data_IF_552734305798
#
_entry.id   IF_552734305798
#
_cell.length_a   1.000
_cell.length_b   1.000
_cell.length_c   1.000
_cell.angle_alpha   90.00
_cell.angle_beta   90.00
_cell.angle_gamma   90.00
#
_symmetry.space_group_name_H-M   'P 1'
#
loop_
_entity.id
_entity.type
_entity.pdbx_description
1 polymer ?
#
# COMPACT_ATOMS: atom_id res chain seq x y z
N UNK A 1 -48.98 -32.83 -13.49
CA UNK A 1 -48.07 -32.13 -14.42
C UNK A 1 -47.46 -31.94 -13.27
N UNK A 2 -46.08 -32.29 -12.98
CA UNK A 2 -45.30 -31.52 -12.75
C UNK A 2 -44.20 -30.70 -13.40
N UNK A 3 -43.89 -29.50 -12.91
CA UNK A 3 -42.66 -28.68 -13.45
C UNK A 3 -41.23 -29.13 -13.02
N UNK A 4 -40.98 -29.75 -13.81
CA UNK A 4 -39.30 -30.13 -13.54
C UNK A 4 -38.51 -28.79 -13.54
N UNK A 5 -37.82 -27.87 -12.60
CA UNK A 5 -36.91 -26.77 -12.98
C UNK A 5 -35.99 -27.35 -13.11
N UNK A 6 -35.01 -27.44 -14.06
CA UNK A 6 -33.70 -27.39 -14.30
C UNK A 6 -33.19 -26.07 -13.54
N UNK A 7 -32.03 -26.79 -12.65
CA UNK A 7 -31.06 -25.57 -11.98
C UNK A 7 -30.10 -26.59 -13.42
N UNK A 8 -29.81 -24.72 -13.68
CA UNK A 8 -28.78 -25.09 -14.57
C UNK A 8 -27.41 -24.71 -13.86
N UNK A 9 -26.67 -25.76 -13.68
CA UNK A 9 -25.13 -25.46 -12.64
C UNK A 9 -24.60 -25.37 -13.74
N UNK A 10 -23.64 -24.13 -14.14
CA UNK A 10 -22.87 -23.49 -14.74
C UNK A 10 -21.36 -24.20 -14.56
N UNK A 11 -20.58 -25.33 -14.65
CA UNK A 11 -19.46 -25.70 -13.94
C UNK A 11 -18.73 -25.00 -15.00
N UNK A 12 -17.87 -23.83 -14.46
CA UNK A 12 -16.81 -23.14 -14.67
C UNK A 12 -15.72 -24.56 -15.18
N UNK A 13 -16.10 -25.47 -16.10
CA UNK A 13 -15.05 -26.06 -17.17
C UNK A 13 -14.21 -25.49 -17.75
N UNK A 14 -12.79 -24.96 -17.84
CA UNK A 14 -11.88 -24.86 -18.47
C UNK A 14 -10.60 -24.41 -17.95
N UNK A 15 -10.10 -25.51 -16.87
CA UNK A 15 -8.38 -25.28 -16.45
C UNK A 15 -7.96 -26.51 -16.60
N UNK A 16 -7.54 -26.87 -18.72
CA UNK A 16 -7.46 -27.80 -18.78
C UNK A 16 -6.61 -27.75 -20.30
N UNK A 17 -5.83 -26.94 -20.08
CA UNK A 17 -4.57 -26.04 -20.75
C UNK A 17 -3.23 -25.70 -20.51
N UNK A 18 -2.57 -26.22 -18.83
CA UNK A 18 -1.42 -26.05 -18.66
C UNK A 18 -0.53 -27.10 -17.90
N UNK A 19 -0.82 -28.36 -18.90
CA UNK A 19 -0.40 -29.81 -18.42
C UNK A 19 0.43 -29.90 -19.31
N UNK A 20 2.13 -29.15 -19.49
CA UNK A 20 3.67 -29.62 -19.57
C UNK A 20 4.09 -28.47 -19.76
N UNK A 21 4.71 -27.89 -18.13
CA UNK A 21 5.67 -27.88 -17.96
C UNK A 21 6.21 -28.47 -16.62
N UNK A 22 7.45 -29.24 -17.30
CA UNK A 22 7.93 -30.35 -16.33
C UNK A 22 8.85 -29.00 -15.53
N UNK A 23 8.53 -29.15 -14.38
CA UNK A 23 9.59 -28.38 -13.48
C UNK A 23 10.30 -29.46 -13.56
N UNK A 24 12.01 -29.23 -13.29
CA UNK A 24 12.73 -30.35 -12.91
C UNK A 24 12.92 -29.52 -11.56
N UNK A 25 12.70 -30.52 -10.27
CA UNK A 25 13.08 -30.30 -8.81
C UNK A 25 11.79 -29.81 -8.01
N UNK A 26 11.40 -30.94 -7.81
CA UNK A 26 11.24 -31.28 -6.22
C UNK A 26 11.80 -31.68 -5.27
N UNK A 27 13.14 -31.40 -4.93
CA UNK A 27 14.23 -30.89 -3.77
C UNK A 27 15.08 -29.78 -3.91
N UNK A 28 14.42 -28.82 -3.41
CA UNK A 28 15.26 -27.92 -2.14
C UNK A 28 14.28 -27.54 -1.60
N UNK A 29 14.87 -27.53 0.30
CA UNK A 29 14.51 -27.02 1.06
C UNK A 29 14.89 -25.48 0.58
N UNK A 30 13.88 -24.70 0.29
CA UNK A 30 14.09 -23.12 -0.30
C UNK A 30 15.15 -22.96 0.72
N UNK A 31 16.79 -22.82 0.11
CA UNK A 31 17.90 -22.66 0.80
C UNK A 31 17.45 -20.89 0.78
N UNK A 32 16.88 -20.57 2.44
CA UNK A 32 16.97 -19.19 2.13
C UNK A 32 18.56 -18.78 1.64
N UNK A 33 18.43 -17.69 0.56
CA UNK A 33 19.64 -17.06 -0.14
C UNK A 33 20.28 -16.83 1.10
N UNK A 34 21.45 -18.33 1.29
CA UNK A 34 22.66 -18.09 2.26
C UNK A 34 23.29 -17.12 1.88
N UNK A 35 23.13 -15.91 3.00
CA UNK A 35 23.62 -14.52 3.19
C UNK A 35 25.11 -14.42 3.06
N UNK A 36 26.02 -15.96 3.35
CA UNK A 36 27.26 -15.79 3.49
C UNK A 36 27.96 -16.08 2.45
N UNK A 37 27.24 -15.64 1.16
CA UNK A 37 27.98 -14.94 -0.77
C UNK A 37 27.61 -13.63 -0.79
N UNK A 38 26.94 -12.61 0.06
CA UNK A 38 26.51 -11.63 -0.43
C UNK A 38 27.94 -10.73 0.32
N UNK A 39 28.05 -9.50 -0.40
CA UNK A 39 28.87 -8.36 0.18
C UNK A 39 28.53 -7.86 1.75
N UNK A 40 27.39 -8.76 2.20
CA UNK A 40 26.78 -8.36 3.74
C UNK A 40 28.03 -9.42 4.48
N UNK A 41 29.23 -8.67 5.10
CA UNK A 41 29.83 -9.15 6.36
C UNK A 41 28.53 -8.35 7.38
N UNK A 42 27.77 -10.17 8.06
CA UNK A 42 27.08 -9.58 9.15
C UNK A 42 25.95 -8.31 9.44
N UNK A 43 24.97 -8.32 8.74
CA UNK A 43 23.39 -7.42 9.05
C UNK A 43 24.02 -6.29 9.42
N UNK A 44 24.92 -5.71 8.82
CA UNK A 44 25.38 -4.10 9.33
C UNK A 44 23.89 -3.64 8.04
N UNK A 45 24.28 -2.03 9.16
CA UNK A 45 23.38 -1.01 8.11
C UNK A 45 24.03 -0.10 6.78
N UNK A 46 23.40 -0.33 5.92
CA UNK A 46 24.28 0.38 4.98
C UNK A 46 24.85 1.45 5.16
N UNK A 47 26.07 2.14 4.25
CA UNK A 47 26.52 3.53 4.60
C UNK A 47 27.31 3.62 3.07
N UNK A 48 27.85 4.59 2.87
CA UNK A 48 28.64 5.03 1.50
C UNK A 48 30.13 4.65 1.55
N UNK A 49 30.51 4.16 2.26
CA UNK A 49 32.12 4.00 2.86
C UNK A 49 32.56 2.95 1.50
N UNK A 50 31.76 1.76 1.58
CA UNK A 50 32.07 0.25 0.88
C UNK A 50 31.26 0.37 -0.67
N UNK A 51 32.23 0.78 -1.88
CA UNK A 51 32.11 1.30 -2.75
C UNK A 51 31.60 0.01 -3.80
N UNK A 52 32.41 -1.12 -3.42
CA UNK A 52 32.60 -2.79 -4.51
C UNK A 52 31.08 -3.31 -3.84
N UNK A 53 30.20 -2.75 -3.14
CA UNK A 53 29.25 -3.71 -2.40
C UNK A 53 28.06 -2.51 -2.55
N UNK A 54 28.18 -1.62 -2.70
CA UNK A 54 27.33 -0.46 -2.32
C UNK A 54 25.76 -0.67 -2.72
N UNK A 55 25.61 -1.29 -3.97
CA UNK A 55 23.98 -1.28 -4.20
C UNK A 55 23.76 -2.18 -3.92
N UNK A 56 24.80 -3.72 -3.88
CA UNK A 56 23.50 -4.79 -3.02
C UNK A 56 23.40 -5.02 -1.85
N UNK A 57 24.28 -3.53 -1.20
CA UNK A 57 23.62 -3.76 0.75
C UNK A 57 22.43 -2.76 0.47
N UNK A 58 22.34 -1.90 0.10
CA UNK A 58 21.08 -0.89 0.08
C UNK A 58 19.92 -1.83 -0.45
N UNK A 59 19.99 -2.57 -1.43
CA UNK A 59 18.98 -3.38 -1.98
C UNK A 59 18.73 -4.25 -1.16
N UNK A 60 19.61 -4.90 -0.47
CA UNK A 60 18.91 -6.08 0.68
C UNK A 60 18.91 -5.24 1.63
N UNK A 61 19.38 -4.19 2.18
CA UNK A 61 18.65 -3.62 2.96
C UNK A 61 17.06 -3.09 2.68
N UNK A 62 16.87 -2.57 1.64
CA UNK A 62 15.41 -2.12 1.14
C UNK A 62 14.28 -3.68 1.55
N UNK A 63 14.93 -4.81 0.92
CA UNK A 63 14.28 -5.96 1.10
C UNK A 63 13.76 -6.11 2.68
N UNK A 64 14.82 -6.44 3.58
CA UNK A 64 14.61 -6.20 4.81
C UNK A 64 13.42 -5.17 5.13
N UNK A 65 13.95 -4.19 4.77
CA UNK A 65 12.53 -3.25 5.60
C UNK A 65 10.94 -3.87 4.97
N UNK A 66 10.92 -4.04 3.66
CA UNK A 66 9.94 -4.50 3.58
C UNK A 66 9.11 -5.44 3.99
N UNK A 67 10.16 -6.31 4.64
CA UNK A 67 9.72 -7.58 5.10
C UNK A 67 9.96 -7.92 7.22
N UNK A 68 10.54 -6.56 7.50
CA UNK A 68 10.87 -6.92 8.82
C UNK A 68 9.67 -6.55 9.50
N UNK A 69 9.29 -6.91 11.08
CA UNK A 69 8.62 -6.92 12.17
C UNK A 69 8.59 -5.40 12.69
N UNK A 70 7.86 -5.16 13.21
CA UNK A 70 7.43 -3.99 14.22
C UNK A 70 8.97 -3.90 14.93
N UNK A 71 9.28 -5.09 15.92
CA UNK A 71 10.42 -4.85 16.66
C UNK A 71 11.88 -4.96 16.10
N UNK A 72 11.42 -5.03 15.00
CA UNK A 72 13.20 -5.06 14.34
C UNK A 72 13.20 -3.41 13.78
N UNK A 73 12.00 -2.90 12.90
CA UNK A 73 11.92 -1.41 12.75
C UNK A 73 12.07 -0.69 13.89
N UNK A 74 11.65 -1.06 14.65
CA UNK A 74 12.10 0.15 16.10
C UNK A 74 13.58 0.26 16.16
N UNK A 75 14.21 -1.13 16.36
CA UNK A 75 15.28 -1.50 16.63
C UNK A 75 16.18 -0.89 15.53
N UNK A 76 15.65 -0.66 14.33
CA UNK A 76 16.76 -0.20 13.44
C UNK A 76 16.80 0.85 13.18
N UNK A 77 15.53 1.85 13.30
CA UNK A 77 15.30 3.43 13.71
C UNK A 77 16.36 3.91 14.23
N UNK A 78 16.63 3.32 16.20
CA UNK A 78 17.49 3.23 16.91
C UNK A 78 18.35 3.76 16.48
N UNK A 79 18.78 2.38 16.21
CA UNK A 79 20.47 2.37 15.41
C UNK A 79 20.61 3.32 14.15
N UNK A 80 19.30 3.99 13.55
CA UNK A 80 19.81 5.07 11.95
C UNK A 80 19.76 6.22 13.30
N UNK A 81 19.88 6.42 14.21
CA UNK A 81 20.23 7.35 14.85
C UNK A 81 20.90 8.79 14.45
N UNK A 82 21.18 9.89 14.52
CA UNK A 82 21.85 11.07 14.03
C UNK A 82 21.47 11.67 12.71
N UNK A 83 22.84 12.65 12.69
CA UNK A 83 22.85 13.37 11.05
C UNK A 83 23.42 12.69 9.85
N UNK A 84 24.10 12.26 9.88
CA UNK A 84 25.17 11.22 8.66
C UNK A 84 24.00 11.09 7.31
N UNK A 85 24.49 11.50 6.49
CA UNK A 85 23.12 11.53 5.32
C UNK A 85 22.80 10.20 4.51
N UNK A 86 23.62 9.51 4.84
CA UNK A 86 23.90 7.61 4.60
C UNK A 86 22.39 7.35 5.41
N UNK A 87 22.84 7.61 6.83
CA UNK A 87 21.92 6.94 8.09
C UNK A 87 20.15 7.79 7.85
N UNK A 88 20.40 8.92 7.77
CA UNK A 88 18.83 9.43 7.00
C UNK A 88 18.46 9.00 5.89
N UNK A 89 19.10 8.40 5.03
CA UNK A 89 18.72 7.85 3.50
C UNK A 89 18.12 6.39 3.83
N UNK A 90 18.74 5.48 4.67
CA UNK A 90 18.32 4.53 5.40
C UNK A 90 16.87 4.35 6.18
N UNK A 91 17.37 5.26 6.99
CA UNK A 91 15.72 5.92 7.46
C UNK A 91 14.89 6.33 6.77
N UNK A 92 14.91 7.16 5.28
CA UNK A 92 14.21 7.32 4.53
C UNK A 92 13.61 6.08 4.22
N UNK A 93 14.48 5.29 3.55
CA UNK A 93 14.04 3.76 3.26
C UNK A 93 13.18 2.69 3.94
N UNK A 94 13.65 2.86 5.78
CA UNK A 94 12.79 2.19 6.37
C UNK A 94 11.64 2.96 6.88
N UNK A 95 11.35 3.88 6.52
CA UNK A 95 9.81 4.62 7.26
C UNK A 95 9.31 4.66 5.74
N UNK A 96 9.34 4.53 4.53
CA UNK A 96 8.86 4.84 2.78
C UNK A 96 8.09 2.92 2.86
N UNK A 97 8.50 2.16 3.71
CA UNK A 97 7.75 0.80 3.91
C UNK A 97 7.08 0.46 5.41
N UNK A 98 7.04 1.94 6.09
CA UNK A 98 6.35 1.72 6.86
C UNK A 98 4.83 2.31 6.91
N UNK A 99 3.86 2.61 8.52
CA UNK A 99 3.06 3.14 8.17
C UNK A 99 2.87 4.64 7.20
N UNK A 100 1.70 4.51 6.99
CA UNK A 100 0.89 5.96 6.12
C UNK A 100 1.49 7.00 7.17
N UNK A 101 1.41 7.56 8.06
CA UNK A 101 2.06 8.33 8.71
C UNK A 101 3.06 8.73 8.57
N UNK A 102 4.37 7.88 8.17
CA UNK A 102 5.53 8.31 8.15
C UNK A 102 5.76 8.40 6.60
N UNK A 103 5.51 8.05 6.11
CA UNK A 103 5.61 8.05 4.21
C UNK A 103 5.95 9.86 3.89
N UNK A 104 5.22 10.95 4.72
CA UNK A 104 5.56 12.38 4.81
C UNK A 104 7.13 12.63 5.01
N UNK A 105 7.65 12.12 6.39
CA UNK A 105 8.76 12.30 6.45
C UNK A 105 10.00 11.39 5.87
N UNK A 106 9.53 10.31 5.82
CA UNK A 106 10.27 9.87 4.53
C UNK A 106 10.84 9.93 3.26
N UNK A 107 9.53 11.04 2.52
CA UNK A 107 9.57 12.10 1.55
C UNK A 107 10.64 12.88 1.47
N UNK A 108 10.24 13.90 2.76
CA UNK A 108 11.47 14.80 2.88
C UNK A 108 12.48 14.28 3.73
N UNK A 109 13.25 13.34 3.78
CA UNK A 109 14.38 13.13 3.94
C UNK A 109 15.06 12.16 2.76
N UNK A 110 14.34 11.70 1.81
CA UNK A 110 14.13 11.59 0.48
C UNK A 110 15.24 12.30 -0.36
N UNK A 111 13.79 13.69 -0.21
CA UNK A 111 14.47 14.76 -0.89
C UNK A 111 15.60 15.93 -0.51
N UNK A 112 15.89 15.78 0.97
CA UNK A 112 16.95 16.51 1.38
C UNK A 112 18.33 15.47 1.13
N UNK A 113 18.58 14.40 1.58
CA UNK A 113 19.54 13.69 1.41
C UNK A 113 20.26 13.04 0.22
N UNK A 114 19.11 12.81 -0.67
CA UNK A 114 19.17 12.32 -1.77
C UNK A 114 20.65 13.00 -2.65
N UNK A 115 20.46 14.45 -2.82
CA UNK A 115 21.64 14.48 -3.87
C UNK A 115 23.15 14.52 -3.08
N UNK A 116 22.97 13.75 -1.79
CA UNK A 116 24.49 13.67 -1.21
C UNK A 116 24.85 12.29 -1.01
N UNK A 117 24.00 11.12 -1.99
CA UNK A 117 24.37 9.48 -1.57
C UNK A 117 25.04 9.74 -3.46
N UNK A 118 26.13 8.33 -3.60
CA UNK A 118 26.92 8.40 -4.32
C UNK A 118 26.08 7.84 -5.45
N UNK A 119 26.41 8.40 -7.20
CA UNK A 119 26.16 8.38 -8.19
C UNK A 119 25.68 7.36 -8.65
N UNK A 120 25.84 6.18 -8.43
CA UNK A 120 26.10 4.75 -8.61
C UNK A 120 23.94 4.73 -7.76
N UNK A 121 24.05 5.28 -6.68
CA UNK A 121 22.70 5.05 -5.52
C UNK A 121 21.41 5.90 -6.17
N UNK A 122 21.84 6.93 -6.75
CA UNK A 122 21.10 7.97 -6.89
C UNK A 122 20.12 7.63 -7.30
N UNK A 123 20.24 6.76 -9.10
CA UNK A 123 18.65 6.38 -9.04
C UNK A 123 17.92 5.43 -8.96
N UNK A 124 18.35 4.46 -7.79
CA UNK A 124 17.78 3.80 -6.98
C UNK A 124 16.82 4.31 -6.20
N UNK A 125 16.94 5.16 -5.12
CA UNK A 125 16.72 6.45 -4.53
C UNK A 125 15.53 7.16 -5.12
N UNK A 126 15.96 7.55 -6.22
CA UNK A 126 15.13 8.25 -6.84
C UNK A 126 13.94 7.55 -7.15
N UNK A 127 13.94 6.16 -7.79
CA UNK A 127 13.06 5.55 -7.85
C UNK A 127 12.11 5.06 -6.68
N UNK A 128 12.42 4.70 -5.63
CA UNK A 128 11.86 4.38 -4.42
C UNK A 128 11.01 5.91 -3.71
N UNK A 129 12.33 7.24 -3.91
CA UNK A 129 10.74 8.26 -3.84
C UNK A 129 9.68 8.43 -4.40
N UNK A 130 9.88 8.25 -6.09
CA UNK A 130 8.80 8.29 -6.82
C UNK A 130 7.83 7.45 -6.75
N UNK A 131 8.19 5.64 -5.97
CA UNK A 131 7.35 5.04 -5.76
C UNK A 131 6.60 5.19 -4.61
N UNK A 132 7.15 6.03 -3.11
CA UNK A 132 6.62 6.67 -2.20
C UNK A 132 5.99 8.04 -2.84
N UNK A 133 5.92 8.54 -3.46
CA UNK A 133 5.18 9.80 -3.76
C UNK A 133 4.02 9.15 -4.34
N UNK A 134 4.51 8.49 -5.01
CA UNK A 134 2.72 7.35 -5.98
C UNK A 134 1.87 6.89 -5.20
N UNK A 135 2.20 6.43 -4.08
CA UNK A 135 1.32 6.12 -2.89
C UNK A 135 0.53 7.02 -2.07
N UNK A 136 1.51 8.03 -1.80
CA UNK A 136 1.49 9.34 -1.28
C UNK A 136 -0.22 10.10 -1.84
N UNK A 137 -0.14 10.04 -3.02
CA UNK A 137 -1.13 10.83 -4.29
C UNK A 137 -2.09 9.63 -4.35
N UNK A 138 -2.42 8.40 -4.57
CA UNK A 138 -3.34 7.61 -4.42
C UNK A 138 -4.35 7.73 -2.94
N UNK A 139 -3.17 8.06 -1.67
CA UNK A 139 -3.83 7.97 -0.49
C UNK A 139 -4.74 9.58 -0.44
N UNK A 140 -4.51 10.23 -0.98
CA UNK A 140 -5.05 12.13 -1.28
C UNK A 140 -5.87 12.04 -2.05
N UNK A 141 -5.87 11.05 -3.21
CA UNK A 141 -7.39 10.98 -3.72
C UNK A 141 -8.35 9.48 -3.32
N UNK A 142 -7.89 8.51 -2.72
CA UNK A 142 -8.95 7.99 -1.78
C UNK A 142 -9.86 9.22 -1.09
N UNK A 143 -8.56 9.60 0.24
CA UNK A 143 -9.61 10.87 0.84
C UNK A 143 -10.59 11.62 0.66
N UNK A 144 -10.29 12.17 -0.64
CA UNK A 144 -10.86 13.18 -1.61
C UNK A 144 -12.05 12.42 -2.30
N UNK A 145 -12.38 10.90 -2.65
CA UNK A 145 -12.87 10.09 -3.02
C UNK A 145 -14.33 10.14 -1.72
N UNK A 146 -13.74 9.58 -0.60
CA UNK A 146 -14.35 8.97 0.85
C UNK A 146 -15.50 10.50 1.43
N UNK A 147 -14.63 11.75 0.91
CA UNK A 147 -15.13 12.97 1.57
C UNK A 147 -16.21 13.49 0.34
N UNK A 148 -16.11 13.19 -0.61
CA UNK A 148 -17.22 13.63 -1.65
C UNK A 148 -18.41 12.29 -1.45
N UNK A 149 -18.15 11.06 -1.30
CA UNK A 149 -19.15 10.28 -0.76
C UNK A 149 -19.63 10.56 0.46
N UNK A 150 -19.54 10.68 1.39
CA UNK A 150 -19.78 11.15 2.79
C UNK A 150 -21.02 12.33 2.73
N UNK A 151 -20.17 13.20 1.75
CA UNK A 151 -21.33 14.71 1.28
C UNK A 151 -22.13 14.30 0.47
N UNK A 152 -22.20 13.38 -0.25
CA UNK A 152 -23.41 12.91 -1.20
C UNK A 152 -24.30 11.88 -0.52
N UNK A 153 -24.25 11.02 0.50
CA UNK A 153 -24.69 10.38 1.59
C UNK A 153 -25.65 11.37 2.72
N UNK A 154 -24.78 12.18 2.72
CA UNK A 154 -25.80 13.61 3.47
C UNK A 154 -26.60 14.10 2.75
N UNK A 155 -26.10 14.51 1.42
CA UNK A 155 -27.40 15.23 1.15
C UNK A 155 -28.35 14.21 0.58
N UNK A 156 -28.58 13.23 0.00
CA UNK A 156 -29.31 12.63 -0.22
C UNK A 156 -30.40 11.70 0.98
N UNK A 157 -30.10 11.38 2.21
CA UNK A 157 -30.49 11.76 3.57
C UNK A 157 -31.58 13.08 3.82
N UNK A 158 -30.82 14.41 3.44
CA UNK A 158 -31.51 15.24 3.68
C UNK A 158 -32.81 15.14 2.69
N UNK A 159 -32.40 15.02 1.15
CA UNK A 159 -33.45 15.58 0.14
C UNK A 159 -34.75 14.20 0.85
N UNK A 160 -34.32 12.92 1.08
CA UNK A 160 -35.43 12.08 1.33
C UNK A 160 -35.98 12.53 2.57
N UNK A 161 -35.34 13.02 3.34
CA UNK A 161 -36.51 13.88 4.86
C UNK A 161 -37.66 14.76 4.13
N UNK A 162 -36.98 15.49 2.73
CA UNK A 162 -37.09 16.37 2.53
C UNK A 162 -38.84 16.09 1.88
N UNK A 163 -38.39 15.28 0.72
CA UNK A 163 -39.50 14.07 0.25
C UNK A 163 -41.06 13.56 1.32
N UNK A 164 -40.06 12.73 2.19
CA UNK A 164 -41.30 12.87 3.40
C UNK A 164 -42.25 13.40 4.30
N UNK A 165 -41.68 14.67 4.13
CA UNK A 165 -42.15 15.78 4.48
C UNK A 165 -43.13 16.45 3.72
N UNK A 166 -42.68 16.25 2.13
CA UNK A 166 -43.88 16.94 1.59
C UNK A 166 -44.86 15.65 1.16
N UNK A 167 -44.97 14.41 0.95
CA UNK A 167 -45.87 13.30 0.67
C UNK A 167 -46.85 13.42 2.75
N UNK A 168 -46.31 13.97 3.50
CA UNK A 168 -47.04 13.98 4.51
C UNK A 168 -47.94 14.75 4.90
N UNK A 169 -47.50 16.33 4.10
CA UNK A 169 -48.37 17.36 4.02
C UNK A 169 -49.28 16.72 2.64
N UNK A 170 -48.73 16.30 1.59
CA UNK A 170 -50.03 16.16 0.47
C UNK A 170 -51.18 15.10 1.03
N UNK A 171 -50.90 13.71 1.96
CA UNK A 171 -51.61 13.32 2.88
C UNK A 171 -52.40 14.13 4.18
N UNK A 172 -51.55 15.33 4.25
CA UNK A 172 -52.76 15.78 5.08
C UNK A 172 -53.55 16.62 4.84
N UNK A 173 -53.23 16.92 3.50
CA UNK A 173 -54.58 17.56 2.53
C UNK A 173 -55.84 17.43 2.58
N UNK A 174 -55.33 16.00 1.34
CA UNK A 174 -56.04 15.33 1.01
C UNK A 174 -57.20 15.00 1.78
N UNK A 175 -56.82 14.12 3.31
CA UNK A 175 -57.16 13.80 4.33
C UNK A 175 -58.48 15.04 4.83
N UNK A 176 -57.84 15.87 4.64
CA UNK A 176 -59.08 17.57 4.95
C UNK A 176 -59.93 17.36 3.88
N UNK A 177 -59.70 17.33 2.71
CA UNK A 177 -60.59 17.33 1.85
C UNK A 177 -61.56 16.44 1.90
N UNK A 178 -61.42 14.89 1.99
CA UNK A 178 -61.95 14.32 2.22
C UNK A 178 -63.48 14.25 3.36
N UNK A 179 -62.97 14.98 4.03
CA UNK A 179 -63.67 15.43 5.46
C UNK A 179 -64.51 16.12 5.79
N UNK A 180 -64.52 17.38 4.70
CA UNK A 180 -64.95 18.40 4.57
C UNK A 180 -66.55 18.04 3.52
N UNK A 181 -67.72 17.79 4.14
CA UNK A 181 -68.98 17.32 3.55
C UNK A 181 -69.37 18.51 2.52
#
# INVERSE_FOLDING_TARGET
>A
MGLTVFMLVSTLSACGALSNITLPGTESAAVSPDVKNSCLGAGGLPDFIEEDCLLDEWVAFSLQAQRGNSDWRRNTLEQLEGTRHDRRLARAVLLSWGDESDWKHASDLFKADLPTAPSRLQPLLRQWLNGLEERRDLIVERDKSDSARRKLSADNAQLSKKLEALTAIEESINSRRQSTP
#
